data_IF_088438088655
#
_entry.id   IF_088438088655
#
_cell.length_a   1.000
_cell.length_b   1.000
_cell.length_c   1.000
_cell.angle_alpha   90.00
_cell.angle_beta   90.00
_cell.angle_gamma   90.00
#
_symmetry.space_group_name_H-M   'P 1'
#
loop_
_entity.id
_entity.type
_entity.pdbx_description
1 polymer ?
#
# COMPACT_ATOMS: atom_id res chain seq x y z
N UNK A 1 25.60 -5.44 57.02
CA UNK A 1 24.79 -6.68 56.51
C UNK A 1 24.47 -7.09 55.49
N UNK A 2 25.06 -8.60 55.75
CA UNK A 2 25.30 -9.12 54.48
C UNK A 2 24.46 -10.19 53.19
N UNK A 3 24.79 -9.60 52.16
CA UNK A 3 23.88 -11.20 51.57
C UNK A 3 25.06 -11.51 50.28
N UNK A 4 25.92 -12.07 49.95
CA UNK A 4 26.54 -13.16 49.06
C UNK A 4 25.39 -13.97 47.97
N UNK A 5 25.66 -13.74 46.86
CA UNK A 5 25.52 -14.76 45.83
C UNK A 5 26.27 -14.89 44.87
N UNK A 6 27.11 -15.95 44.94
CA UNK A 6 28.16 -16.08 43.68
C UNK A 6 27.60 -16.28 43.01
N UNK A 7 27.99 -16.38 41.52
CA UNK A 7 27.64 -17.24 40.39
C UNK A 7 28.56 -17.09 39.34
N UNK A 8 29.59 -18.20 39.32
CA UNK A 8 30.65 -18.51 38.69
C UNK A 8 30.06 -19.33 37.50
N UNK A 9 30.29 -18.28 36.09
CA UNK A 9 29.59 -19.47 35.17
C UNK A 9 31.18 -19.51 34.29
N UNK A 10 31.42 -20.79 34.04
CA UNK A 10 32.83 -20.99 33.60
C UNK A 10 32.35 -20.41 31.43
N UNK A 11 33.09 -20.06 31.08
CA UNK A 11 33.50 -19.86 29.60
C UNK A 11 33.14 -21.38 29.57
N UNK A 12 32.12 -22.10 28.18
CA UNK A 12 33.07 -22.29 26.83
C UNK A 12 31.87 -22.22 25.63
N UNK A 13 32.11 -22.38 24.12
CA UNK A 13 31.20 -22.13 23.30
C UNK A 13 31.00 -21.51 22.36
N UNK A 14 31.79 -20.66 21.76
CA UNK A 14 31.46 -19.57 20.96
C UNK A 14 30.96 -20.24 19.51
N UNK A 15 29.33 -20.39 19.79
CA UNK A 15 28.31 -20.28 18.32
C UNK A 15 27.69 -19.38 17.95
N UNK A 16 27.96 -17.93 17.95
CA UNK A 16 27.02 -17.00 17.75
C UNK A 16 26.22 -17.53 16.23
N UNK A 17 24.74 -18.10 16.04
CA UNK A 17 24.46 -18.06 14.89
C UNK A 17 24.07 -16.57 15.31
N UNK A 18 24.13 -15.98 14.29
CA UNK A 18 23.84 -14.56 14.03
C UNK A 18 22.87 -15.35 12.94
N UNK A 19 21.37 -14.86 13.68
CA UNK A 19 19.88 -14.88 12.96
C UNK A 19 20.26 -13.48 12.03
N UNK A 20 20.51 -13.51 10.86
CA UNK A 20 20.47 -12.65 9.71
C UNK A 20 18.80 -12.51 9.40
N UNK A 21 18.06 -11.90 10.13
CA UNK A 21 16.65 -11.35 10.15
C UNK A 21 16.78 -10.72 9.02
N UNK A 22 17.26 -11.41 7.45
CA UNK A 22 17.30 -10.82 6.05
C UNK A 22 15.23 -9.96 6.19
N UNK A 23 15.69 -8.72 6.48
CA UNK A 23 14.29 -7.58 5.82
C UNK A 23 14.16 -7.40 4.71
N UNK A 24 13.90 -8.50 4.08
CA UNK A 24 13.45 -8.13 2.69
C UNK A 24 12.56 -6.64 2.60
N UNK A 25 12.80 -5.88 1.38
CA UNK A 25 12.02 -4.74 1.51
C UNK A 25 10.98 -5.27 0.93
N UNK A 26 9.87 -5.45 1.65
CA UNK A 26 8.31 -5.47 1.41
C UNK A 26 8.51 -4.56 1.15
N UNK A 27 7.98 -4.64 -0.33
CA UNK A 27 7.04 -3.94 -1.51
C UNK A 27 6.57 -3.33 -0.44
N UNK A 28 6.20 -1.67 -0.39
CA UNK A 28 4.96 -1.14 0.15
C UNK A 28 4.01 -1.23 -0.36
N UNK A 29 2.95 -2.59 -0.07
CA UNK A 29 1.63 -2.77 -1.20
C UNK A 29 0.89 -3.01 0.13
N UNK A 30 0.10 -1.55 -0.42
CA UNK A 30 -1.66 -1.38 0.59
C UNK A 30 -2.28 -2.29 0.05
N UNK A 31 -3.22 -3.08 0.43
CA UNK A 31 -4.09 -3.73 -0.30
C UNK A 31 -5.65 -3.59 0.37
N UNK A 32 -6.78 -3.31 0.05
CA UNK A 32 -7.81 -3.50 0.26
C UNK A 32 -8.93 -4.58 -0.51
N UNK A 33 -9.16 -5.08 0.32
CA UNK A 33 -10.09 -6.60 -0.41
C UNK A 33 -11.51 -6.47 0.46
N UNK A 34 -12.54 -6.51 -0.32
CA UNK A 34 -13.91 -6.36 0.24
C UNK A 34 -15.14 -5.77 -0.30
N UNK A 35 -16.61 -5.28 0.01
CA UNK A 35 -16.94 -4.91 -0.24
C UNK A 35 -17.82 -3.91 1.15
N UNK A 36 -18.17 -2.46 0.43
CA UNK A 36 -18.88 -1.69 1.68
C UNK A 36 -17.96 -0.78 2.08
N UNK A 37 -16.48 -1.38 1.91
CA UNK A 37 -15.41 -0.93 2.87
C UNK A 37 -15.17 0.48 2.55
N UNK A 38 -14.94 0.97 3.89
CA UNK A 38 -14.61 2.50 4.03
C UNK A 38 -13.27 2.87 4.67
N UNK A 39 -12.42 2.85 4.16
CA UNK A 39 -10.65 2.49 4.56
C UNK A 39 -9.85 3.83 3.88
N UNK A 40 -8.64 3.77 4.19
CA UNK A 40 -7.61 4.74 4.00
C UNK A 40 -6.37 3.77 4.03
N UNK A 41 -5.63 3.53 3.04
CA UNK A 41 -4.35 3.17 2.38
C UNK A 41 -3.09 3.87 2.06
N UNK A 42 -2.44 3.63 3.46
CA UNK A 42 -1.24 4.42 2.88
C UNK A 42 0.11 3.43 1.85
N UNK A 43 0.25 3.92 0.62
CA UNK A 43 1.15 3.04 -0.07
C UNK A 43 2.70 2.97 0.45
N UNK A 44 3.13 4.25 1.30
CA UNK A 44 4.38 5.18 1.12
C UNK A 44 5.58 4.63 -0.07
N UNK A 45 5.07 5.44 -0.94
CA UNK A 45 5.57 5.52 -2.10
C UNK A 45 5.57 4.27 -3.31
N UNK A 46 4.93 3.15 -2.69
CA UNK A 46 4.88 1.74 -3.08
C UNK A 46 3.86 1.63 -4.04
N UNK A 47 2.89 0.45 -3.69
CA UNK A 47 1.66 0.26 -4.69
C UNK A 47 0.96 0.27 -4.22
N UNK A 48 -0.64 0.26 -4.69
CA UNK A 48 -2.20 0.30 -3.80
C UNK A 48 -3.21 -0.52 -4.80
N UNK A 49 -3.40 -1.34 -4.20
CA UNK A 49 -4.41 -2.55 -4.59
C UNK A 49 -5.88 -2.29 -3.95
N UNK A 50 -7.04 -1.93 -4.53
CA UNK A 50 -8.30 -1.95 -4.25
C UNK A 50 -9.04 -2.92 -4.93
N UNK A 51 -9.52 -4.07 -4.68
CA UNK A 51 -10.13 -5.04 -5.25
C UNK A 51 -11.76 -5.48 -4.51
N UNK A 52 -12.94 -5.34 -5.30
CA UNK A 52 -14.20 -5.79 -4.86
C UNK A 52 -15.20 -4.92 -5.60
N UNK A 53 -16.28 -4.53 -4.49
CA UNK A 53 -17.86 -3.98 -4.98
C UNK A 53 -18.37 -2.77 -4.07
N UNK A 54 -18.20 -1.55 -4.36
CA UNK A 54 -18.71 -0.44 -3.53
C UNK A 54 -18.06 0.28 -2.54
N UNK A 55 -16.79 -0.21 -2.51
CA UNK A 55 -16.29 0.36 -1.67
C UNK A 55 -15.65 2.00 -1.75
N UNK A 56 -15.22 2.64 -0.90
CA UNK A 56 -15.01 4.03 -0.74
C UNK A 56 -13.60 3.90 0.23
N UNK A 57 -12.77 4.60 -0.75
CA UNK A 57 -11.02 4.29 -0.09
C UNK A 57 -10.53 5.81 -0.32
N UNK A 58 -9.56 5.87 0.59
CA UNK A 58 -8.42 7.25 0.21
C UNK A 58 -7.12 6.71 0.29
N UNK A 59 -6.60 6.68 -0.75
CA UNK A 59 -5.37 5.78 -0.77
C UNK A 59 -3.86 7.38 -1.20
N UNK A 60 -3.61 7.11 0.16
CA UNK A 60 -2.01 8.28 0.10
C UNK A 60 -0.63 7.72 0.01
N UNK A 61 0.10 8.42 -0.02
CA UNK A 61 1.73 8.13 0.33
C UNK A 61 2.46 7.98 -0.87
N UNK A 62 1.83 8.80 -2.35
CA UNK A 62 2.58 9.15 -2.73
C UNK A 62 2.87 7.72 -4.00
N UNK A 63 1.48 7.42 -4.07
CA UNK A 63 2.13 5.96 -4.74
C UNK A 63 2.16 5.94 -6.13
N UNK A 64 3.56 5.24 -6.94
CA UNK A 64 3.60 4.27 -8.13
C UNK A 64 3.08 4.28 -8.84
N UNK A 65 1.78 3.20 -8.19
CA UNK A 65 1.02 2.52 -8.79
C UNK A 65 -0.46 2.07 -8.07
N UNK A 66 -1.49 2.53 -8.75
CA UNK A 66 -2.94 2.38 -7.72
C UNK A 66 -3.57 1.11 -9.26
N UNK A 67 -4.06 -0.21 -8.51
CA UNK A 67 -4.96 -0.85 -9.06
C UNK A 67 -6.10 -0.76 -8.05
N UNK A 68 -7.43 -0.95 -9.41
CA UNK A 68 -8.92 -0.56 -8.83
C UNK A 68 -9.54 -1.26 -9.63
N UNK A 69 -10.36 -2.70 -9.32
CA UNK A 69 -10.60 -4.09 -9.63
C UNK A 69 -12.22 -4.47 -9.14
N UNK A 70 -12.98 -4.70 -9.98
CA UNK A 70 -14.14 -4.69 -9.74
C UNK A 70 -15.20 -3.44 -10.05
N UNK A 71 -16.75 -3.61 -9.06
CA UNK A 71 -17.36 -2.90 -9.33
C UNK A 71 -17.86 -1.25 -8.72
N UNK A 72 -18.01 -0.41 -8.63
CA UNK A 72 -18.37 0.67 -8.51
C UNK A 72 -17.60 1.34 -6.97
N UNK A 73 -16.52 0.65 -7.02
CA UNK A 73 -15.78 1.49 -6.01
C UNK A 73 -15.56 3.06 -6.37
N UNK A 74 -15.15 3.81 -5.42
CA UNK A 74 -14.88 4.99 -4.95
C UNK A 74 -13.45 5.50 -4.51
N UNK A 75 -12.40 5.58 -5.10
CA UNK A 75 -11.30 5.90 -5.07
C UNK A 75 -11.06 7.41 -4.72
N UNK A 76 -10.08 8.17 -4.33
CA UNK A 76 -9.08 9.12 -3.76
C UNK A 76 -7.56 9.02 -3.33
N UNK A 77 -6.84 9.11 -4.76
CA UNK A 77 -5.84 9.23 -4.77
C UNK A 77 -4.68 9.92 -4.57
N UNK A 78 -3.18 9.48 -3.95
CA UNK A 78 -2.38 10.53 -3.58
C UNK A 78 -1.34 9.62 -4.68
N UNK A 79 -1.36 9.93 -5.95
CA UNK A 79 -0.22 9.63 -6.66
C UNK A 79 1.29 10.61 -6.56
N UNK A 80 2.26 9.81 -6.62
CA UNK A 80 3.75 10.45 -7.56
C UNK A 80 3.98 11.03 -8.68
N UNK A 81 4.77 11.76 -9.03
CA UNK A 81 4.90 12.77 -10.47
C UNK A 81 5.03 11.61 -11.88
N UNK A 82 5.55 10.19 -11.35
CA UNK A 82 5.57 9.39 -12.55
C UNK A 82 4.98 8.24 -11.65
N UNK A 83 3.78 8.13 -12.51
CA UNK A 83 2.73 7.07 -11.80
C UNK A 83 2.01 6.26 -12.72
N UNK A 84 1.24 5.14 -12.64
CA UNK A 84 0.15 5.08 -13.40
C UNK A 84 -1.01 4.50 -12.81
N UNK A 85 -1.85 4.67 -13.40
CA UNK A 85 -3.24 4.09 -12.40
C UNK A 85 -3.90 2.81 -13.21
N UNK A 86 -5.07 1.57 -12.80
CA UNK A 86 -5.10 0.68 -13.95
C UNK A 86 -6.07 0.49 -13.72
N UNK A 87 -7.47 0.33 -14.06
CA UNK A 87 -9.02 0.23 -13.85
C UNK A 87 -9.60 -0.95 -14.39
N UNK A 88 -9.60 -1.76 -13.59
CA UNK A 88 -10.78 -2.88 -14.23
C UNK A 88 -12.21 -3.23 -13.99
N UNK A 89 -12.97 -3.34 -14.72
CA UNK A 89 -14.62 -3.56 -14.14
C UNK A 89 -15.28 -2.48 -14.52
N UNK A 90 -16.52 -2.44 -13.70
CA UNK A 90 -17.65 -1.66 -14.01
C UNK A 90 -17.83 -0.50 -13.10
N UNK A 91 -18.23 0.28 -13.43
CA UNK A 91 -18.34 1.77 -12.88
C UNK A 91 -17.30 2.75 -11.84
N UNK A 92 -15.93 2.67 -11.69
CA UNK A 92 -15.89 2.63 -10.92
C UNK A 92 -15.18 4.15 -11.04
N UNK A 93 -15.04 4.57 -9.96
CA UNK A 93 -14.53 6.07 -9.88
C UNK A 93 -13.33 6.34 -9.30
N UNK A 94 -12.89 7.11 -10.21
CA UNK A 94 -11.54 7.49 -9.32
C UNK A 94 -10.61 8.59 -9.57
N UNK A 95 -10.59 9.31 -8.64
CA UNK A 95 -10.14 10.94 -8.74
C UNK A 95 -8.76 10.71 -8.05
N UNK A 96 -7.70 11.39 -8.39
CA UNK A 96 -6.17 11.07 -8.61
C UNK A 96 -5.93 12.81 -8.63
N UNK A 97 -4.86 12.60 -7.47
CA UNK A 97 -4.07 13.73 -7.28
C UNK A 97 -2.48 13.69 -7.27
N UNK A 98 -1.79 14.64 -8.03
CA UNK A 98 0.05 13.97 -8.50
C UNK A 98 0.57 15.72 -7.80
N UNK A 99 1.44 15.60 -7.12
CA UNK A 99 2.42 16.74 -6.62
C UNK A 99 2.64 17.67 -8.83
N UNK A 100 2.81 18.40 -8.40
CA UNK A 100 2.76 19.72 -10.12
C UNK A 100 1.67 19.52 -11.02
N UNK A 101 2.06 19.49 -12.13
CA UNK A 101 1.20 18.94 -13.36
C UNK A 101 1.52 17.92 -13.88
N UNK A 102 2.07 16.80 -13.71
CA UNK A 102 2.46 15.45 -14.15
C UNK A 102 0.90 14.66 -14.25
N UNK A 103 0.79 14.24 -15.46
CA UNK A 103 -0.44 13.28 -15.22
C UNK A 103 0.05 11.90 -15.07
N UNK A 104 -0.85 10.96 -14.36
CA UNK A 104 -0.29 9.33 -14.35
C UNK A 104 -0.57 9.06 -15.54
N UNK A 105 0.00 7.69 -16.08
CA UNK A 105 -0.30 6.71 -17.18
C UNK A 105 -1.63 5.87 -16.75
N UNK A 106 -2.64 6.19 -17.40
CA UNK A 106 -4.06 5.66 -16.99
C UNK A 106 -4.32 4.80 -18.39
N UNK A 107 -5.27 3.80 -17.42
CA UNK A 107 -5.71 2.50 -18.19
C UNK A 107 -6.83 2.47 -17.80
N UNK A 108 -7.87 2.05 -18.19
CA UNK A 108 -9.11 1.81 -17.86
C UNK A 108 -9.97 0.75 -18.62
N UNK A 109 -10.29 -0.42 -18.22
CA UNK A 109 -10.79 -1.98 -18.87
C UNK A 109 -11.93 -1.97 -18.28
N UNK A 110 -13.40 -2.26 -19.26
CA UNK A 110 -14.81 -2.28 -18.92
C UNK A 110 -15.53 -1.24 -19.36
N UNK A 111 -16.45 -1.14 -18.23
CA UNK A 111 -17.88 -0.11 -18.98
C UNK A 111 -17.78 0.86 -17.59
N UNK A 112 -17.92 2.09 -18.06
CA UNK A 112 -18.51 3.11 -17.42
C UNK A 112 -17.67 3.37 -16.21
N UNK A 113 -16.34 3.26 -16.30
CA UNK A 113 -15.33 3.35 -15.17
C UNK A 113 -15.18 4.82 -15.77
N UNK A 114 -14.94 5.98 -14.28
CA UNK A 114 -14.50 7.06 -14.59
C UNK A 114 -12.97 7.39 -13.63
N UNK A 115 -12.37 8.32 -14.49
CA UNK A 115 -10.96 8.62 -13.95
C UNK A 115 -10.75 9.87 -14.08
N UNK A 116 -10.92 10.82 -13.51
CA UNK A 116 -10.70 12.18 -13.03
C UNK A 116 -9.46 12.98 -12.01
N UNK A 117 -8.79 13.68 -12.56
CA UNK A 117 -7.88 14.80 -11.51
C UNK A 117 -8.83 15.40 -10.94
N UNK A 118 -8.67 15.02 -9.57
CA UNK A 118 -8.95 15.96 -8.07
C UNK A 118 -8.15 17.58 -8.72
N UNK A 119 -9.39 18.77 -8.09
CA UNK A 119 -9.01 19.78 -8.32
C UNK A 119 -8.31 20.33 -7.53
#
# INVERSE_FOLDING_TARGET
MANKSSFRIAATGAALFACVAVMTPAHAQAVLEGSGEHSTLDCAAGKASVTGTDNQVTVEGACTHLTVEGSGNVVTAQMAAQSTIKVEGISNKVSWRTPGKTAPKVSSAGVGNSVTRAR
#
